data_IF_737225467904
#
_entry.id   IF_737225467904
#
_cell.length_a   1.000
_cell.length_b   1.000
_cell.length_c   1.000
_cell.angle_alpha   90.00
_cell.angle_beta   90.00
_cell.angle_gamma   90.00
#
_symmetry.space_group_name_H-M   'P 1'
#
loop_
_entity.id
_entity.type
_entity.pdbx_description
1 polymer ?
#
# COMPACT_ATOMS: atom_id res chain seq x y z
N UNK A 1 -16.17 -5.66 -13.20
CA UNK A 1 -14.65 -5.78 -12.61
C UNK A 1 -14.12 -7.33 -13.19
N UNK A 2 -13.08 -7.22 -13.43
CA UNK A 2 -12.85 -8.91 -13.70
C UNK A 2 -12.76 -9.80 -12.16
N UNK A 3 -13.17 -10.71 -11.84
CA UNK A 3 -13.02 -11.58 -10.83
C UNK A 3 -11.66 -11.57 -9.69
N UNK A 4 -10.92 -11.81 -10.38
CA UNK A 4 -9.13 -11.34 -10.13
C UNK A 4 -8.59 -10.23 -9.69
N UNK A 5 -9.43 -9.32 -10.38
CA UNK A 5 -8.66 -7.66 -9.64
C UNK A 5 -9.58 -7.67 -8.34
N UNK A 6 -10.70 -8.17 -8.37
CA UNK A 6 -11.58 -7.69 -7.10
C UNK A 6 -11.27 -8.77 -5.97
N UNK A 7 -10.27 -9.63 -6.27
CA UNK A 7 -9.61 -10.35 -5.11
C UNK A 7 -8.68 -9.60 -4.62
N UNK A 8 -7.97 -9.24 -5.40
CA UNK A 8 -6.88 -7.93 -5.19
C UNK A 8 -7.33 -6.79 -4.16
N UNK A 9 -7.99 -6.47 -4.83
CA UNK A 9 -8.79 -5.00 -3.87
C UNK A 9 -9.31 -5.66 -2.84
N UNK A 10 -9.84 -6.85 -2.43
CA UNK A 10 -10.59 -7.41 -1.09
C UNK A 10 -9.65 -7.41 -0.09
N UNK A 11 -8.02 -8.04 -0.79
CA UNK A 11 -7.64 -8.58 -0.34
C UNK A 11 -6.22 -7.09 0.49
N UNK A 12 -6.53 -5.72 -0.08
CA UNK A 12 -6.01 -4.54 0.06
C UNK A 12 -6.75 -4.28 1.45
N UNK A 13 -8.44 -4.02 0.80
CA UNK A 13 -8.76 -3.52 1.70
C UNK A 13 -8.96 -4.18 3.35
N UNK A 14 -8.78 -6.10 3.20
CA UNK A 14 -8.38 -6.31 4.60
C UNK A 14 -7.54 -6.06 5.28
N UNK A 15 -6.17 -5.33 4.19
CA UNK A 15 -5.26 -5.40 5.33
C UNK A 15 -5.00 -3.28 5.68
N UNK A 16 -6.23 -3.22 5.12
CA UNK A 16 -6.51 -1.23 5.63
C UNK A 16 -7.16 -1.64 6.75
N UNK A 17 -8.07 -2.45 6.70
CA UNK A 17 -9.10 -2.70 8.29
C UNK A 17 -8.02 -3.08 8.99
N UNK A 18 -7.03 -4.10 9.34
CA UNK A 18 -6.32 -4.68 9.82
C UNK A 18 -5.33 -3.68 10.09
N UNK A 19 -4.36 -2.57 9.43
CA UNK A 19 -4.19 -1.51 9.76
C UNK A 19 -5.12 -0.98 10.84
N UNK A 20 -5.97 0.04 10.36
CA UNK A 20 -6.75 0.62 11.62
C UNK A 20 -6.93 0.15 12.82
N UNK A 21 -7.67 -1.04 12.70
CA UNK A 21 -7.45 -1.64 14.01
C UNK A 21 -6.63 -1.89 14.70
N UNK A 22 -5.48 -2.31 14.07
CA UNK A 22 -4.07 -2.35 14.81
C UNK A 22 -3.80 -0.58 15.40
N UNK A 23 -3.66 0.38 14.91
CA UNK A 23 -3.69 1.82 15.23
C UNK A 23 -3.93 1.75 16.23
N UNK A 24 -5.43 1.40 17.36
CA UNK A 24 -6.24 1.38 18.20
C UNK A 24 -5.25 1.21 19.21
N UNK A 25 -4.09 -0.12 19.09
CA UNK A 25 -3.46 -0.67 19.82
C UNK A 25 -1.95 -0.16 20.32
N UNK A 26 -1.56 0.18 21.51
CA UNK A 26 -0.35 0.70 21.99
C UNK A 26 0.67 -0.85 21.85
N UNK A 27 1.83 -0.65 21.06
CA UNK A 27 2.87 -1.48 20.71
C UNK A 27 2.68 -2.04 19.66
N UNK A 28 1.76 -2.08 18.73
CA UNK A 28 1.85 -2.56 17.47
C UNK A 28 1.52 -1.72 16.43
N UNK A 29 2.65 -0.62 16.14
CA UNK A 29 3.07 0.35 15.69
C UNK A 29 3.88 -0.23 14.14
N UNK A 30 4.57 -1.43 14.37
CA UNK A 30 5.53 -1.60 13.59
C UNK A 30 4.48 -2.74 12.22
N UNK A 31 3.67 -3.38 13.14
CA UNK A 31 2.31 -4.18 12.24
C UNK A 31 1.60 -3.44 11.35
N UNK A 32 1.19 -2.36 12.74
CA UNK A 32 0.32 -1.19 11.45
C UNK A 32 0.84 -0.45 10.26
N UNK A 33 2.18 -0.02 10.34
CA UNK A 33 2.55 0.23 9.09
C UNK A 33 3.47 -1.17 8.10
N UNK A 34 3.16 -1.84 8.77
CA UNK A 34 3.61 -2.95 7.71
C UNK A 34 2.26 -3.53 6.77
N UNK A 35 0.88 -3.57 7.31
CA UNK A 35 -0.50 -3.83 7.17
C UNK A 35 -0.94 -2.40 6.04
N UNK A 36 -0.29 -1.54 6.33
CA UNK A 36 -0.33 -0.07 5.25
C UNK A 36 0.22 -0.94 4.12
N UNK A 37 1.47 -1.27 4.34
CA UNK A 37 2.42 -1.39 2.95
C UNK A 37 1.62 -2.42 2.24
N UNK A 38 1.78 -3.42 2.67
CA UNK A 38 0.32 -4.76 1.94
C UNK A 38 -0.82 -4.34 1.83
N UNK A 39 -1.33 -3.38 1.84
CA UNK A 39 -2.90 -2.39 1.33
C UNK A 39 -2.57 -1.67 0.20
N UNK A 40 -1.67 -1.06 0.35
CA UNK A 40 -0.92 -0.21 -1.35
C UNK A 40 -0.53 -1.27 -2.38
N UNK A 41 0.15 -2.59 -1.78
CA UNK A 41 0.86 -3.24 -2.62
C UNK A 41 -0.40 -3.93 -3.45
N UNK A 42 -1.07 -4.06 -2.42
CA UNK A 42 -2.36 -5.36 -3.00
C UNK A 42 -3.18 -4.78 -4.18
N UNK A 43 -3.10 -3.62 -3.51
CA UNK A 43 -4.08 -2.20 -4.81
C UNK A 43 -3.64 -1.91 -6.06
N UNK A 44 -2.39 -1.67 -5.63
CA UNK A 44 -1.19 -1.35 -7.19
C UNK A 44 -1.25 -2.50 -8.00
N UNK A 45 -1.04 -3.64 -7.38
CA UNK A 45 -1.34 -4.99 -8.01
C UNK A 45 -3.02 -5.33 -8.90
N UNK A 46 -3.86 -4.70 -8.34
CA UNK A 46 -5.07 -4.84 -8.67
C UNK A 46 -5.31 -4.03 -10.17
N UNK A 47 -4.85 -2.85 -9.85
CA UNK A 47 -4.76 -1.89 -10.83
C UNK A 47 -4.14 -2.47 -12.04
N UNK A 48 -2.55 -3.31 -12.33
CA UNK A 48 -1.81 -3.80 -12.54
C UNK A 48 -2.41 -4.66 -13.62
N UNK A 49 -3.28 -5.76 -12.63
CA UNK A 49 -3.86 -6.52 -13.61
C UNK A 49 -4.85 -6.27 -14.25
N UNK A 50 -5.84 -4.86 -14.08
CA UNK A 50 -6.73 -4.80 -14.76
C UNK A 50 -6.60 -4.13 -16.20
N UNK A 51 -4.52 -3.76 -16.13
CA UNK A 51 -4.20 -3.25 -17.19
C UNK A 51 -4.12 -4.39 -18.42
N UNK A 52 -4.05 -5.75 -17.61
CA UNK A 52 -3.42 -6.80 -18.60
C UNK A 52 -2.39 -7.25 -18.01
N UNK A 53 -1.36 -6.39 -17.34
CA UNK A 53 -0.02 -6.82 -17.10
C UNK A 53 -0.06 -8.64 -16.04
N UNK A 54 1.17 -8.97 -16.39
CA UNK A 54 1.10 -10.59 -15.59
C UNK A 54 1.83 -9.77 -14.36
N UNK A 55 1.93 -10.79 -13.18
CA UNK A 55 2.14 -9.75 -11.76
C UNK A 55 3.19 -10.62 -11.75
N UNK A 56 4.63 -9.43 -11.29
CA UNK A 56 5.79 -9.70 -10.85
C UNK A 56 5.93 -9.77 -9.64
N UNK A 57 6.52 -10.91 -9.50
CA UNK A 57 7.00 -11.00 -7.57
C UNK A 57 7.59 -9.69 -7.01
N UNK A 58 6.97 -8.62 -7.12
CA UNK A 58 7.59 -7.14 -6.87
C UNK A 58 7.02 -6.84 -5.38
N UNK A 59 7.78 -6.49 -4.60
CA UNK A 59 7.03 -5.98 -3.52
C UNK A 59 7.60 -4.62 -2.78
N UNK A 60 8.47 -3.61 -3.93
CA UNK A 60 8.73 -2.36 -4.27
C UNK A 60 7.76 -1.53 -4.50
N UNK A 61 6.95 -0.50 -3.51
CA UNK A 61 6.08 0.27 -4.16
C UNK A 61 6.43 0.71 -4.80
N UNK A 62 7.47 1.99 -4.66
CA UNK A 62 8.03 2.71 -5.86
C UNK A 62 7.97 2.02 -6.99
N UNK A 63 8.53 0.71 -7.63
CA UNK A 63 8.87 0.19 -8.65
C UNK A 63 7.06 -0.20 -9.09
N UNK A 64 6.31 -0.40 -8.11
CA UNK A 64 5.16 -1.07 -8.70
C UNK A 64 4.31 0.43 -9.31
N UNK A 65 4.39 1.48 -8.77
CA UNK A 65 4.10 2.90 -8.96
C UNK A 65 4.19 3.66 -10.57
N UNK A 66 5.85 2.93 -10.37
CA UNK A 66 6.26 3.15 -11.63
C UNK A 66 6.09 2.56 -12.91
N UNK A 67 5.54 1.41 -12.49
CA UNK A 67 4.89 0.33 -14.05
C UNK A 67 3.57 1.04 -14.05
N UNK A 68 2.62 1.71 -12.85
CA UNK A 68 1.08 1.98 -13.43
C UNK A 68 1.45 3.37 -13.75
N UNK A 69 2.69 3.86 -13.82
CA UNK A 69 2.89 5.53 -14.82
C UNK A 69 2.74 5.08 -16.25
N UNK A 70 3.21 3.63 -16.84
CA UNK A 70 3.11 3.53 -18.16
C UNK A 70 1.54 3.62 -18.83
N UNK A 71 0.51 3.40 -17.63
CA UNK A 71 -1.12 3.43 -18.44
C UNK A 71 -1.46 4.69 -17.81
N UNK A 72 -0.82 5.57 -16.72
CA UNK A 72 -1.43 6.98 -16.36
C UNK A 72 -0.59 7.72 -15.55
N UNK A 73 0.08 8.28 -16.53
CA UNK A 73 1.19 9.59 -15.88
C UNK A 73 0.82 10.42 -14.82
N UNK A 74 -0.40 10.34 -14.29
CA UNK A 74 -0.62 10.91 -12.90
C UNK A 74 -0.38 10.27 -11.90
N UNK A 75 -0.09 8.81 -11.66
CA UNK A 75 0.32 7.96 -10.59
C UNK A 75 1.83 8.05 -10.66
N UNK A 76 2.55 9.40 -10.98
CA UNK A 76 4.01 10.16 -10.57
C UNK A 76 3.32 10.61 -9.12
N UNK A 77 1.89 11.29 -8.87
CA UNK A 77 1.90 11.92 -7.72
C UNK A 77 2.01 11.25 -6.82
N UNK A 78 2.00 9.63 -6.63
CA UNK A 78 1.81 8.32 -5.70
C UNK A 78 3.45 8.27 -5.16
N UNK A 79 4.72 8.39 -5.88
CA UNK A 79 6.04 8.22 -5.43
C UNK A 79 6.20 8.42 -4.38
N UNK A 80 6.04 9.95 -3.94
CA UNK A 80 6.71 10.75 -2.34
C UNK A 80 5.79 9.86 -1.74
N UNK A 81 4.55 9.61 -1.87
CA UNK A 81 3.89 9.15 -0.76
C UNK A 81 4.23 7.45 0.02
N UNK A 82 4.03 6.94 -1.33
CA UNK A 82 5.03 5.45 -0.95
C UNK A 82 6.26 5.02 -0.62
N UNK A 83 7.03 6.63 -0.66
CA UNK A 83 8.27 6.08 -0.26
C UNK A 83 8.16 6.26 1.25
N UNK A 84 7.63 6.97 2.08
CA UNK A 84 7.42 6.81 3.43
C UNK A 84 7.36 5.47 3.86
N UNK A 85 6.44 4.84 3.53
CA UNK A 85 5.92 3.50 3.67
C UNK A 85 6.63 2.90 3.20
N UNK A 86 7.38 2.17 2.06
CA UNK A 86 8.59 1.25 2.18
C UNK A 86 9.17 0.73 3.38
N UNK A 87 9.92 2.19 4.43
CA UNK A 87 10.35 1.24 5.60
C UNK A 87 9.97 0.43 6.17
N UNK A 88 8.23 0.55 6.40
CA UNK A 88 8.01 -0.71 7.23
C UNK A 88 8.23 -1.92 7.22
N UNK A 89 8.16 -2.17 5.92
CA UNK A 89 8.58 -3.48 5.39
C UNK A 89 9.76 -4.02 5.15
N UNK A 90 10.72 -3.04 5.65
CA UNK A 90 11.68 -3.08 5.46
C UNK A 90 12.63 -2.64 6.74
N UNK A 91 13.07 -1.98 7.09
CA UNK A 91 13.49 -0.99 8.48
C UNK A 91 13.13 -1.63 9.47
N UNK A 92 11.37 -1.48 9.81
CA UNK A 92 11.24 -1.93 11.25
C UNK A 92 10.74 -3.08 11.31
N UNK A 93 11.15 -4.11 10.41
CA UNK A 93 10.68 -5.54 10.76
C UNK A 93 12.06 -6.50 11.45
N UNK A 94 13.39 -4.80 11.52
CA UNK A 94 13.89 -6.05 12.69
C UNK A 94 14.57 -5.56 13.65
N UNK A 95 15.16 -6.10 14.97
CA UNK A 95 15.23 -5.87 15.97
C UNK A 95 16.14 -4.46 16.20
N UNK A 96 16.38 -3.17 17.22
CA UNK A 96 16.76 -2.20 16.97
C UNK A 96 15.84 -1.20 16.09
N UNK A 97 15.26 -1.38 15.86
CA UNK A 97 14.71 -0.43 14.81
C UNK A 97 13.10 -0.24 14.97
N UNK A 98 12.09 0.72 15.25
CA UNK A 98 10.78 0.78 15.71
C UNK A 98 10.33 1.45 15.33
N UNK A 99 8.57 1.73 14.41
CA UNK A 99 7.69 3.15 14.31
C UNK A 99 7.75 3.75 15.31
N UNK A 100 7.45 4.63 14.97
CA UNK A 100 6.83 5.89 16.48
C UNK A 100 5.46 5.80 16.14
N UNK A 101 4.59 6.57 16.60
CA UNK A 101 3.29 6.86 16.84
C UNK A 101 2.98 7.43 15.17
N UNK A 102 3.57 8.71 15.48
CA UNK A 102 3.76 10.11 14.60
C UNK A 102 4.11 9.12 13.16
N UNK A 103 5.28 7.89 13.08
CA UNK A 103 5.24 7.26 11.67
C UNK A 103 4.61 6.62 11.50
N UNK A 104 3.51 6.02 12.39
CA UNK A 104 2.53 4.98 12.02
C UNK A 104 1.28 6.22 11.52
N UNK A 105 0.66 6.92 12.05
CA UNK A 105 -0.36 8.02 11.77
C UNK A 105 0.17 8.42 10.50
N UNK A 106 1.56 8.86 10.21
CA UNK A 106 1.69 9.74 8.88
C UNK A 106 1.50 8.33 7.50
N UNK A 107 1.64 6.82 8.17
CA UNK A 107 2.05 5.84 7.22
C UNK A 107 0.35 6.07 6.69
N UNK A 108 -0.92 5.84 7.66
CA UNK A 108 -2.35 5.90 7.65
C UNK A 108 -2.18 6.99 6.95
N UNK A 109 -2.22 8.03 7.03
CA UNK A 109 -2.91 9.68 6.48
C UNK A 109 -2.25 9.36 4.84
N UNK A 110 -1.55 8.78 4.35
CA UNK A 110 -1.02 8.30 3.45
C UNK A 110 -1.86 7.18 2.34
N UNK A 111 -1.76 6.49 3.13
CA UNK A 111 -2.64 5.13 2.65
C UNK A 111 -4.32 5.51 2.40
N UNK A 112 -4.83 6.46 3.54
CA UNK A 112 -5.70 7.09 3.27
C UNK A 112 -5.67 7.68 1.59
N UNK A 113 -5.07 8.59 1.72
CA UNK A 113 -4.60 9.83 0.18
C UNK A 113 -4.66 8.33 -1.10
N UNK A 114 -3.93 7.34 -0.66
CA UNK A 114 -3.11 6.50 -2.29
C UNK A 114 -4.64 5.59 -2.19
N UNK A 115 -5.77 5.36 -1.31
CA UNK A 115 -6.71 4.39 -1.55
C UNK A 115 -7.68 5.69 -2.21
N UNK A 116 -7.73 6.68 -1.83
CA UNK A 116 -8.69 7.68 -2.29
C UNK A 116 -8.30 7.89 -4.01
N UNK A 117 -7.03 8.15 -4.08
CA UNK A 117 -6.23 8.31 -5.38
C UNK A 117 -6.91 6.55 -6.48
N UNK A 118 -6.41 5.51 -6.30
CA UNK A 118 -7.00 3.95 -6.60
C UNK A 118 -8.21 4.00 -6.91
N UNK A 119 -9.25 3.65 -5.61
CA UNK A 119 -10.01 3.22 -6.27
C UNK A 119 -10.98 3.72 -7.45
N UNK A 120 -10.73 5.06 -7.87
CA UNK A 120 -11.85 5.39 -8.69
C UNK A 120 -11.43 4.56 -9.93
N UNK A 121 -9.64 4.81 -10.22
CA UNK A 121 -9.20 3.98 -11.08
C UNK A 121 -9.49 2.73 -11.56
N UNK A 122 -9.50 1.63 -10.86
CA UNK A 122 -9.82 0.53 -10.24
C UNK A 122 -11.42 -0.05 -10.41
N UNK A 123 -11.99 0.79 -10.58
CA UNK A 123 -13.37 0.63 -10.68
C UNK A 123 -14.74 0.28 -9.47
#
# INVERSE_FOLDING_TARGET
>A
MREIVQEWVNKGESDFIAAKTLALKKGLEDQTGFHCQQAIEKWLKAYLIMQGEELRKIHDLTALVIDCEKYDPVFQELEILVEGITDFAVEFRYPGESATIEDVQDALDKTVKIRRFLMPKIG
#
